data_IF_464090689852
#
_entry.id   IF_464090689852
#
_cell.length_a   1.000
_cell.length_b   1.000
_cell.length_c   1.000
_cell.angle_alpha   90.00
_cell.angle_beta   90.00
_cell.angle_gamma   90.00
#
_symmetry.space_group_name_H-M   'P 1'
#
loop_
_entity.id
_entity.type
_entity.pdbx_description
1 polymer ?
2 non-polymer ?
3 non-polymer ?
4 non-polymer ?
5 non-polymer ?
6 water ?
#
# COMPACT_ATOMS: atom_id res chain seq x y z
N UNK A 2 3.51 -14.58 -18.60
CA UNK A 2 2.59 -13.45 -18.61
C UNK A 2 2.34 -12.96 -20.04
N UNK A 3 1.24 -12.23 -20.24
CA UNK A 3 0.94 -11.65 -21.54
C UNK A 3 1.49 -10.23 -21.63
N UNK A 4 1.51 -9.71 -22.85
CA UNK A 4 1.97 -8.34 -23.05
C UNK A 4 1.07 -7.33 -22.35
N UNK A 5 -0.25 -7.61 -22.36
CA UNK A 5 -1.18 -6.73 -21.66
C UNK A 5 -0.85 -6.63 -20.17
N UNK A 6 -0.31 -7.70 -19.59
CA UNK A 6 0.10 -7.67 -18.19
C UNK A 6 1.46 -7.00 -18.02
N UNK A 7 2.34 -7.08 -19.02
CA UNK A 7 3.65 -6.46 -18.92
C UNK A 7 3.53 -4.94 -18.84
N UNK A 8 2.89 -4.34 -19.84
CA UNK A 8 2.72 -2.88 -19.85
C UNK A 8 1.91 -2.39 -18.67
N UNK A 9 1.07 -3.25 -18.08
CA UNK A 9 0.33 -2.87 -16.89
C UNK A 9 1.28 -2.55 -15.75
N UNK A 10 2.13 -3.51 -15.36
CA UNK A 10 3.01 -3.30 -14.22
C UNK A 10 4.11 -2.30 -14.51
N UNK A 11 4.48 -2.12 -15.79
CA UNK A 11 5.49 -1.12 -16.11
C UNK A 11 4.94 0.29 -15.93
N UNK A 12 3.68 0.52 -16.32
CA UNK A 12 3.07 1.82 -16.09
C UNK A 12 2.74 2.01 -14.62
N UNK A 13 2.21 0.97 -13.97
CA UNK A 13 1.88 1.07 -12.55
C UNK A 13 3.11 1.42 -11.73
N UNK A 14 4.26 0.82 -12.06
CA UNK A 14 5.49 1.15 -11.34
C UNK A 14 5.95 2.58 -11.62
N UNK A 15 5.70 3.08 -12.85
CA UNK A 15 6.06 4.45 -13.17
C UNK A 15 5.17 5.46 -12.46
N UNK A 16 3.98 5.06 -12.03
CA UNK A 16 3.10 5.97 -11.30
C UNK A 16 3.40 5.97 -9.82
N UNK A 17 3.56 4.77 -9.24
CA UNK A 17 3.83 4.67 -7.81
C UNK A 17 5.16 5.32 -7.46
N UNK A 18 6.16 5.17 -8.34
CA UNK A 18 7.48 5.73 -8.10
C UNK A 18 7.55 7.23 -8.36
N UNK A 19 6.47 7.85 -8.82
CA UNK A 19 6.49 9.25 -9.18
C UNK A 19 7.16 9.54 -10.51
N UNK A 20 7.64 8.51 -11.22
CA UNK A 20 8.18 8.69 -12.55
C UNK A 20 7.22 9.47 -13.44
N UNK A 21 5.94 9.12 -13.39
CA UNK A 21 4.87 9.91 -13.98
C UNK A 21 4.24 10.73 -12.86
N UNK A 22 4.21 12.04 -13.04
CA UNK A 22 3.79 12.94 -11.97
C UNK A 22 2.31 12.71 -11.63
N UNK A 23 1.96 12.77 -10.34
CA UNK A 23 0.53 12.68 -9.98
C UNK A 23 -0.27 13.82 -10.61
N UNK A 24 -1.33 13.45 -11.31
CA UNK A 24 -2.16 14.41 -11.99
C UNK A 24 -1.79 14.67 -13.43
N UNK A 25 -0.82 13.95 -13.98
CA UNK A 25 -0.41 14.17 -15.36
C UNK A 25 -1.45 13.65 -16.34
N UNK A 26 -1.43 14.21 -17.54
CA UNK A 26 -2.25 13.73 -18.64
C UNK A 26 -1.52 12.55 -19.29
N UNK A 27 -2.11 11.37 -19.19
CA UNK A 27 -1.53 10.18 -19.81
C UNK A 27 -1.80 10.23 -21.32
N UNK A 28 -0.74 10.16 -22.10
CA UNK A 28 -0.84 10.25 -23.56
C UNK A 28 -0.81 8.83 -24.12
N UNK A 29 -1.99 8.31 -24.46
CA UNK A 29 -2.09 6.97 -25.05
C UNK A 29 -1.23 6.80 -26.31
N UNK A 30 -1.11 7.78 -27.23
CA UNK A 30 -0.20 7.59 -28.38
C UNK A 30 1.26 7.42 -27.97
N UNK A 31 1.82 8.39 -27.26
CA UNK A 31 3.22 8.31 -26.87
C UNK A 31 3.51 7.15 -25.93
N UNK A 32 2.49 6.65 -25.23
CA UNK A 32 2.69 5.48 -24.39
C UNK A 32 2.71 4.20 -25.22
N UNK A 33 1.83 4.11 -26.23
CA UNK A 33 1.85 2.96 -27.12
C UNK A 33 3.14 2.89 -27.93
N UNK A 34 3.82 4.03 -28.12
CA UNK A 34 5.10 4.02 -28.81
C UNK A 34 6.25 3.65 -27.87
N UNK A 35 6.11 3.97 -26.58
CA UNK A 35 7.17 3.66 -25.63
C UNK A 35 7.31 2.16 -25.43
N UNK A 36 6.20 1.43 -25.39
CA UNK A 36 6.22 -0.01 -25.15
C UNK A 36 5.87 -0.83 -26.39
N UNK A 37 5.37 -0.21 -27.45
CA UNK A 37 5.09 -0.92 -28.69
C UNK A 37 3.96 -1.93 -28.59
N UNK A 38 2.77 -1.47 -28.24
CA UNK A 38 1.58 -2.32 -28.21
C UNK A 38 0.43 -1.56 -28.86
N UNK A 39 -0.55 -2.32 -29.36
CA UNK A 39 -1.70 -1.70 -30.00
C UNK A 39 -2.65 -1.12 -28.95
N UNK A 40 -3.64 -0.37 -29.43
CA UNK A 40 -4.52 0.36 -28.52
C UNK A 40 -5.51 -0.57 -27.80
N UNK A 41 -5.70 -1.79 -28.30
CA UNK A 41 -6.55 -2.75 -27.64
C UNK A 41 -6.02 -3.15 -26.28
N UNK A 42 -4.87 -3.83 -26.26
CA UNK A 42 -4.25 -4.17 -24.97
C UNK A 42 -3.86 -2.96 -24.15
N UNK A 43 -3.54 -1.82 -24.79
CA UNK A 43 -3.23 -0.61 -24.03
C UNK A 43 -4.46 -0.12 -23.27
N UNK A 44 -5.60 0.01 -23.96
CA UNK A 44 -6.83 0.41 -23.27
C UNK A 44 -7.22 -0.61 -22.21
N UNK A 45 -6.87 -1.88 -22.42
CA UNK A 45 -7.12 -2.90 -21.40
C UNK A 45 -6.34 -2.60 -20.13
N UNK A 46 -5.10 -2.12 -20.27
CA UNK A 46 -4.28 -1.84 -19.09
C UNK A 46 -4.77 -0.59 -18.37
N UNK A 47 -5.18 0.45 -19.11
CA UNK A 47 -5.64 1.67 -18.48
C UNK A 47 -6.92 1.41 -17.68
N UNK A 48 -7.80 0.56 -18.20
CA UNK A 48 -9.05 0.25 -17.51
C UNK A 48 -8.78 -0.35 -16.14
N UNK A 49 -7.89 -1.34 -16.07
CA UNK A 49 -7.49 -1.89 -14.78
C UNK A 49 -6.83 -0.83 -13.91
N UNK A 50 -5.92 -0.06 -14.51
CA UNK A 50 -5.21 0.97 -13.77
C UNK A 50 -6.17 2.01 -13.21
N UNK A 51 -7.26 2.30 -13.92
CA UNK A 51 -8.29 3.18 -13.36
C UNK A 51 -9.05 2.50 -12.24
N UNK A 52 -9.24 1.18 -12.33
CA UNK A 52 -9.94 0.47 -11.28
C UNK A 52 -9.25 0.58 -9.93
N UNK A 53 -7.92 0.44 -9.92
CA UNK A 53 -7.14 0.55 -8.69
C UNK A 53 -6.90 1.99 -8.25
N UNK A 54 -7.66 2.95 -8.81
CA UNK A 54 -7.55 4.37 -8.46
C UNK A 54 -6.14 4.91 -8.71
N UNK A 55 -5.41 4.33 -9.66
CA UNK A 55 -4.13 4.90 -10.09
C UNK A 55 -4.33 5.93 -11.19
N UNK A 56 -4.99 5.54 -12.27
CA UNK A 56 -5.48 6.50 -13.25
C UNK A 56 -6.94 6.86 -12.96
N UNK A 57 -7.33 8.05 -13.39
CA UNK A 57 -8.72 8.49 -13.33
C UNK A 57 -9.15 8.88 -14.73
N UNK A 58 -10.38 8.53 -15.08
CA UNK A 58 -10.90 8.77 -16.42
C UNK A 58 -11.56 10.13 -16.48
N UNK A 59 -11.24 10.90 -17.50
CA UNK A 59 -11.86 12.19 -17.78
C UNK A 59 -12.72 12.04 -19.02
N UNK A 60 -14.01 12.44 -18.99
CA UNK A 60 -14.91 12.16 -20.12
C UNK A 60 -14.42 12.66 -21.47
N UNK A 61 -14.23 13.97 -21.60
CA UNK A 61 -13.91 14.57 -22.89
C UNK A 61 -12.41 14.64 -23.17
N UNK A 62 -11.57 14.11 -22.30
CA UNK A 62 -10.12 14.11 -22.51
C UNK A 62 -9.62 12.68 -22.59
N UNK A 63 -9.39 12.07 -21.42
CA UNK A 63 -8.88 10.72 -21.37
C UNK A 63 -8.53 10.28 -19.97
N UNK A 64 -7.36 9.65 -19.80
CA UNK A 64 -6.91 9.17 -18.50
C UNK A 64 -5.89 10.13 -17.91
N UNK A 65 -5.93 10.26 -16.59
CA UNK A 65 -5.05 11.15 -15.85
C UNK A 65 -4.59 10.44 -14.58
N UNK A 66 -3.34 10.68 -14.20
CA UNK A 66 -2.84 10.11 -12.95
C UNK A 66 -3.64 10.70 -11.79
N UNK A 67 -3.83 9.89 -10.74
CA UNK A 67 -4.72 10.26 -9.65
C UNK A 67 -4.26 11.56 -9.00
N UNK A 68 -5.21 12.32 -8.47
CA UNK A 68 -4.92 13.64 -7.94
C UNK A 68 -3.96 13.60 -6.75
N UNK A 69 -3.89 12.48 -6.04
CA UNK A 69 -3.09 12.38 -4.81
C UNK A 69 -3.51 13.44 -3.79
N UNK A 70 -4.82 13.62 -3.65
CA UNK A 70 -5.39 14.66 -2.81
C UNK A 70 -5.52 14.17 -1.37
N UNK A 71 -6.10 15.02 -0.51
CA UNK A 71 -6.31 14.66 0.88
C UNK A 71 -7.49 13.72 1.05
N UNK A 72 -8.57 13.92 0.27
CA UNK A 72 -9.73 13.05 0.37
C UNK A 72 -9.36 11.62 0.01
N UNK A 73 -8.51 11.43 -1.01
CA UNK A 73 -8.11 10.09 -1.40
C UNK A 73 -7.27 9.43 -0.32
N UNK A 74 -6.49 10.22 0.43
CA UNK A 74 -5.73 9.67 1.54
C UNK A 74 -6.65 9.17 2.65
N UNK A 75 -7.70 9.93 2.96
CA UNK A 75 -8.69 9.47 3.93
C UNK A 75 -9.35 8.19 3.44
N UNK A 76 -9.77 8.18 2.18
CA UNK A 76 -10.37 6.98 1.58
C UNK A 76 -9.44 5.78 1.73
N UNK A 77 -8.15 5.98 1.49
CA UNK A 77 -7.21 4.86 1.47
C UNK A 77 -6.90 4.37 2.88
N UNK A 78 -6.54 5.28 3.77
CA UNK A 78 -6.13 4.87 5.12
C UNK A 78 -7.31 4.38 5.96
N UNK A 79 -8.53 4.78 5.61
CA UNK A 79 -9.71 4.20 6.25
C UNK A 79 -9.76 2.70 6.02
N UNK A 80 -9.74 2.27 4.76
CA UNK A 80 -9.79 0.85 4.44
C UNK A 80 -8.59 0.13 5.04
N UNK A 81 -7.42 0.76 5.01
CA UNK A 81 -6.22 0.13 5.54
C UNK A 81 -6.32 -0.07 7.04
N UNK A 82 -6.95 0.87 7.76
CA UNK A 82 -7.13 0.71 9.20
C UNK A 82 -8.03 -0.48 9.51
N UNK A 83 -9.17 -0.57 8.84
CA UNK A 83 -10.11 -1.66 9.10
C UNK A 83 -9.51 -3.01 8.73
N UNK A 84 -8.76 -3.06 7.62
CA UNK A 84 -8.26 -4.34 7.13
C UNK A 84 -7.00 -4.78 7.88
N UNK A 85 -6.03 -3.87 8.06
CA UNK A 85 -4.82 -4.23 8.77
C UNK A 85 -5.10 -4.51 10.25
N UNK A 86 -6.00 -3.74 10.85
CA UNK A 86 -6.37 -4.01 12.23
C UNK A 86 -6.96 -5.39 12.40
N UNK A 87 -7.86 -5.76 11.49
CA UNK A 87 -8.43 -7.11 11.52
C UNK A 87 -7.37 -8.16 11.24
N UNK A 88 -6.41 -7.84 10.36
CA UNK A 88 -5.30 -8.75 10.12
C UNK A 88 -4.55 -9.05 11.40
N UNK A 89 -4.34 -8.03 12.25
CA UNK A 89 -3.67 -8.25 13.52
C UNK A 89 -4.51 -9.12 14.45
N UNK A 90 -5.82 -8.89 14.48
CA UNK A 90 -6.71 -9.72 15.28
C UNK A 90 -6.62 -11.18 14.86
N UNK A 91 -6.74 -11.45 13.55
CA UNK A 91 -6.69 -12.82 13.06
C UNK A 91 -5.31 -13.43 13.22
N UNK A 92 -4.26 -12.63 12.98
CA UNK A 92 -2.90 -13.15 13.14
C UNK A 92 -2.63 -13.57 14.57
N UNK A 93 -3.23 -12.88 15.55
CA UNK A 93 -2.99 -13.22 16.95
C UNK A 93 -3.59 -14.58 17.31
N UNK A 94 -4.69 -14.96 16.68
CA UNK A 94 -5.26 -16.28 16.95
C UNK A 94 -4.69 -17.38 16.06
N UNK A 95 -4.25 -17.03 14.86
CA UNK A 95 -3.94 -18.04 13.84
C UNK A 95 -2.45 -18.23 13.58
N UNK A 96 -1.59 -17.28 13.95
CA UNK A 96 -0.17 -17.45 13.73
C UNK A 96 0.37 -18.57 14.62
N UNK A 97 1.10 -19.51 14.00
CA UNK A 97 1.82 -20.50 14.78
C UNK A 97 2.96 -19.83 15.54
N UNK A 98 3.41 -20.50 16.60
CA UNK A 98 4.49 -19.93 17.42
C UNK A 98 5.76 -19.73 16.61
N UNK A 99 5.96 -20.54 15.57
CA UNK A 99 7.12 -20.35 14.69
C UNK A 99 6.99 -19.07 13.88
N UNK A 100 5.79 -18.78 13.37
CA UNK A 100 5.58 -17.55 12.63
C UNK A 100 5.74 -16.31 13.52
N UNK A 101 5.34 -16.41 14.79
CA UNK A 101 5.46 -15.28 15.70
C UNK A 101 6.93 -15.00 15.99
N UNK A 102 7.68 -16.05 16.36
CA UNK A 102 9.10 -15.87 16.65
C UNK A 102 9.85 -15.32 15.44
N UNK A 103 9.52 -15.79 14.25
CA UNK A 103 10.12 -15.25 13.04
C UNK A 103 9.72 -13.79 12.82
N UNK A 104 8.53 -13.41 13.27
CA UNK A 104 8.12 -12.02 13.16
C UNK A 104 9.00 -11.11 14.01
N UNK A 105 9.32 -11.54 15.24
CA UNK A 105 10.21 -10.75 16.08
C UNK A 105 11.61 -10.70 15.48
N UNK A 106 12.06 -11.79 14.85
CA UNK A 106 13.35 -11.78 14.17
C UNK A 106 13.41 -10.69 13.11
N UNK A 107 12.34 -10.57 12.31
CA UNK A 107 12.29 -9.56 11.26
C UNK A 107 12.33 -8.17 11.85
N UNK A 108 11.58 -7.94 12.94
CA UNK A 108 11.58 -6.63 13.58
C UNK A 108 12.91 -6.34 14.27
N UNK A 109 13.56 -7.37 14.83
CA UNK A 109 14.86 -7.19 15.45
C UNK A 109 15.92 -6.76 14.45
N UNK A 110 15.66 -6.92 13.15
CA UNK A 110 16.66 -6.58 12.14
C UNK A 110 16.99 -5.09 12.17
N UNK A 111 15.98 -4.25 12.31
CA UNK A 111 16.22 -2.80 12.44
C UNK A 111 16.55 -2.45 13.89
N UNK A 125 13.21 10.89 2.67
CA UNK A 125 12.59 9.61 2.33
C UNK A 125 12.87 8.57 3.41
N UNK A 126 12.21 7.42 3.31
CA UNK A 126 12.39 6.35 4.29
C UNK A 126 12.10 5.01 3.63
N UNK A 127 12.84 3.99 4.06
CA UNK A 127 12.67 2.65 3.48
C UNK A 127 11.36 2.01 3.93
N UNK A 128 11.11 1.98 5.23
CA UNK A 128 9.88 1.43 5.78
C UNK A 128 10.03 -0.03 6.18
N UNK A 129 9.01 -0.50 6.88
CA UNK A 129 9.00 -1.88 7.37
C UNK A 129 7.84 -2.66 6.76
N UNK A 130 7.77 -2.70 5.43
CA UNK A 130 6.71 -3.46 4.76
C UNK A 130 6.76 -4.94 5.13
N UNK A 131 7.96 -5.46 5.41
CA UNK A 131 8.06 -6.87 5.79
C UNK A 131 7.30 -7.15 7.08
N UNK A 132 7.37 -6.24 8.04
CA UNK A 132 6.62 -6.43 9.29
C UNK A 132 5.13 -6.55 9.02
N UNK A 133 4.56 -5.60 8.29
CA UNK A 133 3.13 -5.64 7.98
C UNK A 133 2.80 -6.85 7.13
N UNK A 134 3.70 -7.22 6.20
CA UNK A 134 3.41 -8.33 5.31
C UNK A 134 3.36 -9.65 6.07
N UNK A 135 4.23 -9.84 7.07
CA UNK A 135 4.20 -11.05 7.87
C UNK A 135 2.88 -11.17 8.63
N UNK A 136 2.37 -10.04 9.12
CA UNK A 136 1.12 -10.07 9.88
C UNK A 136 -0.06 -10.36 8.96
N UNK A 137 -0.11 -9.69 7.80
CA UNK A 137 -1.19 -9.94 6.85
C UNK A 137 -1.19 -11.39 6.39
N UNK A 138 0.01 -11.95 6.16
CA UNK A 138 0.10 -13.38 5.83
C UNK A 138 -0.25 -14.23 7.04
N UNK A 139 0.22 -13.86 8.23
CA UNK A 139 -0.11 -14.57 9.44
C UNK A 139 -1.60 -14.59 9.74
N UNK A 140 -2.37 -13.68 9.14
CA UNK A 140 -3.81 -13.66 9.35
C UNK A 140 -4.50 -14.86 8.71
N UNK A 141 -3.83 -15.57 7.81
CA UNK A 141 -4.42 -16.74 7.20
C UNK A 141 -5.58 -16.46 6.27
N UNK A 142 -5.56 -15.32 5.59
CA UNK A 142 -6.63 -14.93 4.67
C UNK A 142 -6.00 -14.50 3.36
N UNK A 143 -6.23 -15.28 2.30
CA UNK A 143 -5.63 -14.96 1.00
C UNK A 143 -6.29 -13.73 0.39
N UNK A 144 -7.61 -13.60 0.51
CA UNK A 144 -8.28 -12.40 0.00
C UNK A 144 -7.77 -11.15 0.70
N UNK A 145 -7.57 -11.22 2.01
CA UNK A 145 -7.02 -10.09 2.74
C UNK A 145 -5.64 -9.71 2.23
N UNK A 146 -4.83 -10.71 1.88
CA UNK A 146 -3.49 -10.44 1.36
C UNK A 146 -3.55 -9.75 0.01
N UNK A 147 -4.48 -10.16 -0.85
CA UNK A 147 -4.62 -9.52 -2.15
C UNK A 147 -5.10 -8.08 -2.01
N UNK A 148 -6.12 -7.86 -1.19
CA UNK A 148 -6.68 -6.52 -1.05
C UNK A 148 -5.71 -5.56 -0.39
N UNK A 149 -4.93 -6.05 0.58
CA UNK A 149 -3.95 -5.20 1.24
C UNK A 149 -2.72 -5.01 0.37
N UNK A 150 -1.98 -6.09 0.10
CA UNK A 150 -0.69 -6.00 -0.56
C UNK A 150 -0.80 -5.85 -2.07
N UNK A 151 -1.93 -6.18 -2.66
CA UNK A 151 -2.04 -6.15 -4.11
C UNK A 151 -2.72 -4.91 -4.65
N UNK A 152 -3.65 -4.33 -3.89
CA UNK A 152 -4.41 -3.17 -4.35
C UNK A 152 -4.11 -1.93 -3.51
N UNK A 153 -4.30 -2.01 -2.19
CA UNK A 153 -4.17 -0.82 -1.36
C UNK A 153 -2.72 -0.38 -1.21
N UNK A 154 -1.79 -1.34 -1.10
CA UNK A 154 -0.42 -0.97 -0.79
C UNK A 154 0.30 -0.29 -1.96
N UNK A 155 -0.26 -0.37 -3.16
CA UNK A 155 0.30 0.37 -4.28
C UNK A 155 -0.02 1.86 -4.18
N UNK A 156 -1.28 2.18 -3.89
CA UNK A 156 -1.65 3.57 -3.70
C UNK A 156 -1.07 4.13 -2.40
N UNK A 157 -0.80 3.25 -1.42
CA UNK A 157 -0.14 3.68 -0.20
C UNK A 157 1.28 4.15 -0.50
N UNK A 158 2.02 3.37 -1.30
CA UNK A 158 3.42 3.66 -1.53
C UNK A 158 3.62 4.97 -2.27
N UNK A 159 2.72 5.29 -3.22
CA UNK A 159 2.91 6.52 -3.97
C UNK A 159 2.54 7.76 -3.16
N UNK A 160 1.93 7.57 -1.98
CA UNK A 160 1.81 8.67 -1.02
C UNK A 160 3.09 8.83 -0.22
N UNK A 161 3.61 7.73 0.32
CA UNK A 161 4.87 7.76 1.08
C UNK A 161 6.05 8.14 0.21
N UNK A 162 5.96 7.94 -1.10
CA UNK A 162 7.05 8.35 -1.99
C UNK A 162 6.96 9.85 -2.28
N UNK A 163 5.75 10.36 -2.52
CA UNK A 163 5.59 11.79 -2.79
C UNK A 163 5.85 12.63 -1.55
N UNK A 164 5.57 12.10 -0.37
CA UNK A 164 5.71 12.84 0.89
C UNK A 164 6.58 12.04 1.84
N UNK A 165 7.80 12.53 2.09
CA UNK A 165 8.74 11.83 2.96
C UNK A 165 8.37 12.05 4.42
N UNK A 166 8.66 11.04 5.24
CA UNK A 166 8.33 11.10 6.66
C UNK A 166 9.23 12.11 7.37
N UNK A 167 8.86 12.43 8.61
CA UNK A 167 9.71 13.25 9.46
C UNK A 167 10.85 12.40 10.02
N UNK A 168 11.97 13.03 10.41
CA UNK A 168 13.12 12.24 10.89
C UNK A 168 12.85 11.45 12.16
N UNK A 169 11.83 11.81 12.95
CA UNK A 169 11.47 11.06 14.13
C UNK A 169 10.41 10.00 13.85
N UNK A 170 9.88 9.94 12.64
CA UNK A 170 8.84 8.97 12.30
C UNK A 170 9.39 7.54 12.21
N UNK A 171 10.55 7.29 11.60
CA UNK A 171 11.08 5.91 11.65
C UNK A 171 11.27 5.38 13.05
N UNK A 172 11.70 6.22 13.98
CA UNK A 172 11.88 5.77 15.36
C UNK A 172 10.53 5.51 16.03
N UNK A 173 9.54 6.38 15.76
CA UNK A 173 8.23 6.22 16.38
C UNK A 173 7.52 4.97 15.89
N UNK A 174 7.65 4.66 14.59
CA UNK A 174 6.97 3.49 14.04
C UNK A 174 7.56 2.19 14.54
N UNK A 175 8.86 2.17 14.86
CA UNK A 175 9.47 0.96 15.40
C UNK A 175 8.90 0.63 16.77
N UNK A 176 8.70 1.65 17.62
CA UNK A 176 8.05 1.44 18.91
C UNK A 176 6.64 0.92 18.72
N UNK A 177 5.88 1.54 17.81
CA UNK A 177 4.53 1.08 17.52
C UNK A 177 4.54 -0.36 17.03
N UNK A 178 5.53 -0.72 16.20
CA UNK A 178 5.62 -2.07 15.67
C UNK A 178 5.84 -3.09 16.80
N UNK A 179 6.71 -2.76 17.76
CA UNK A 179 7.06 -3.71 18.80
C UNK A 179 5.89 -3.96 19.75
N UNK A 180 5.17 -2.90 20.14
CA UNK A 180 3.99 -3.09 20.98
C UNK A 180 2.93 -3.91 20.26
N UNK A 181 2.78 -3.72 18.95
CA UNK A 181 1.88 -4.57 18.18
C UNK A 181 2.33 -6.01 18.25
N UNK A 182 3.62 -6.26 17.97
CA UNK A 182 4.17 -7.60 18.07
C UNK A 182 3.95 -8.21 19.45
N UNK A 183 4.07 -7.39 20.50
CA UNK A 183 3.88 -7.89 21.86
C UNK A 183 2.46 -8.39 22.06
N UNK A 184 1.47 -7.64 21.57
CA UNK A 184 0.08 -8.07 21.70
C UNK A 184 -0.19 -9.32 20.88
N UNK A 185 0.42 -9.43 19.70
CA UNK A 185 0.24 -10.62 18.87
C UNK A 185 0.89 -11.83 19.54
N UNK A 186 2.08 -11.66 20.09
CA UNK A 186 2.77 -12.75 20.76
C UNK A 186 2.06 -13.19 22.02
N UNK A 187 1.17 -12.36 22.56
CA UNK A 187 0.38 -12.70 23.75
C UNK A 187 -0.99 -13.25 23.40
N UNK A 188 -1.26 -13.50 22.11
CA UNK A 188 -2.56 -13.98 21.64
C UNK A 188 -3.68 -13.00 22.00
N UNK A 189 -3.36 -11.71 22.04
CA UNK A 189 -4.32 -10.66 22.40
C UNK A 189 -4.70 -9.92 21.12
N UNK A 190 -5.62 -10.53 20.35
CA UNK A 190 -6.03 -9.94 19.10
C UNK A 190 -6.71 -8.59 19.28
N UNK A 191 -7.50 -8.45 20.35
CA UNK A 191 -8.20 -7.20 20.59
C UNK A 191 -7.22 -6.05 20.79
N UNK A 192 -6.17 -6.27 21.57
CA UNK A 192 -5.17 -5.23 21.78
C UNK A 192 -4.33 -5.01 20.54
N UNK A 193 -3.96 -6.09 19.84
CA UNK A 193 -3.17 -5.97 18.63
C UNK A 193 -3.93 -5.19 17.56
N UNK A 194 -5.22 -5.46 17.41
CA UNK A 194 -6.03 -4.72 16.45
C UNK A 194 -6.06 -3.22 16.79
N UNK A 195 -6.26 -2.91 18.07
CA UNK A 195 -6.28 -1.51 18.50
C UNK A 195 -4.92 -0.84 18.28
N UNK A 196 -3.85 -1.51 18.71
CA UNK A 196 -2.51 -0.97 18.51
C UNK A 196 -2.20 -0.81 17.03
N UNK A 197 -2.66 -1.75 16.19
CA UNK A 197 -2.47 -1.62 14.75
C UNK A 197 -3.21 -0.41 14.20
N UNK A 198 -4.43 -0.18 14.69
CA UNK A 198 -5.22 0.96 14.20
C UNK A 198 -4.54 2.28 14.54
N UNK A 199 -4.07 2.41 15.78
CA UNK A 199 -3.39 3.64 16.19
C UNK A 199 -2.15 3.89 15.34
N UNK A 200 -1.42 2.83 14.99
CA UNK A 200 -0.22 2.99 14.19
C UNK A 200 -0.56 3.41 12.76
N UNK A 201 -1.66 2.89 12.21
CA UNK A 201 -2.12 3.32 10.90
C UNK A 201 -2.53 4.78 10.94
N UNK A 202 -3.24 5.19 11.99
CA UNK A 202 -3.65 6.58 12.12
C UNK A 202 -2.46 7.50 12.33
N UNK A 203 -1.42 7.04 13.03
CA UNK A 203 -0.22 7.84 13.17
C UNK A 203 0.47 8.01 11.82
N UNK A 204 0.41 6.99 10.97
CA UNK A 204 0.99 7.10 9.64
C UNK A 204 0.25 8.13 8.79
N UNK A 205 -1.09 8.15 8.89
CA UNK A 205 -1.87 9.10 8.10
C UNK A 205 -1.60 10.53 8.52
N UNK A 206 -1.55 10.78 9.84
CA UNK A 206 -1.25 12.12 10.33
C UNK A 206 0.14 12.56 9.91
N UNK A 207 1.09 11.63 9.87
CA UNK A 207 2.45 11.96 9.45
C UNK A 207 2.47 12.43 7.99
N UNK A 208 1.66 11.80 7.14
CA UNK A 208 1.57 12.22 5.74
C UNK A 208 0.78 13.51 5.62
N UNK A 209 -0.26 13.67 6.45
CA UNK A 209 -1.05 14.89 6.45
C UNK A 209 -0.24 16.12 6.88
N UNK A 210 0.98 15.92 7.38
CA UNK A 210 1.83 17.03 7.79
C UNK A 210 2.42 17.80 6.62
N UNK A 211 2.24 17.33 5.38
CA UNK A 211 2.81 17.98 4.20
C UNK A 211 1.83 17.84 3.03
N UNK A 212 0.94 18.82 2.91
CA UNK A 212 -0.04 18.82 1.83
C UNK A 212 -0.29 20.23 1.32
#
# INVERSE_FOLDING_TARGET
GETLSEHVFRKIQSAIVSGEIAPGSKISEPELARTYGISRGPLREAIHRLEGLRLLVRVPHVGARVVSLSHAELIELYEIRESLEGMACRLAAERMSQAEIDELRRVLDTHERDEAFQAGRGYYQQEGDYDFHYRIIQGSGNATLTRMLCGELYQLVRMYRIQYSTTPNRPRQAFAEHHRILDAIADRDGELAELLMRRHISASRRNIERQLEPQPAK
#
